data_IF_025745188990
#
_entry.id   IF_025745188990
#
_cell.length_a   1.000
_cell.length_b   1.000
_cell.length_c   1.000
_cell.angle_alpha   90.00
_cell.angle_beta   90.00
_cell.angle_gamma   90.00
#
_symmetry.space_group_name_H-M   'P 1'
#
loop_
_entity.id
_entity.type
_entity.pdbx_description
1 polymer ?
#
# COMPACT_ATOMS: atom_id res chain seq x y z
N UNK A 1 -22.70 -1.47 6.30
CA UNK A 1 -20.87 -1.63 5.91
C UNK A 1 -20.24 -0.02 6.17
N UNK A 2 -19.34 -0.33 6.06
CA UNK A 2 -17.99 1.23 6.41
C UNK A 2 -18.13 1.82 4.66
N UNK A 3 -18.04 3.13 4.66
CA UNK A 3 -17.95 3.80 3.92
C UNK A 3 -16.49 3.40 3.26
N UNK A 4 -15.92 3.93 2.02
CA UNK A 4 -15.07 3.22 1.02
C UNK A 4 -13.99 4.33 1.06
N UNK A 5 -14.44 5.78 1.20
CA UNK A 5 -13.67 6.73 1.96
C UNK A 5 -13.42 6.23 3.43
N UNK A 6 -13.64 6.01 4.42
CA UNK A 6 -13.36 5.42 5.72
C UNK A 6 -12.37 4.65 5.98
N UNK A 7 -12.33 3.74 4.77
CA UNK A 7 -11.04 2.54 4.63
C UNK A 7 -10.10 3.04 3.65
N UNK A 8 -9.98 4.38 3.03
CA UNK A 8 -8.86 4.67 2.58
C UNK A 8 -7.90 5.47 2.91
N UNK A 9 -8.30 5.83 4.58
CA UNK A 9 -7.24 6.52 5.01
C UNK A 9 -6.13 6.21 6.01
N UNK A 10 -4.92 6.76 5.89
CA UNK A 10 -3.75 6.12 6.39
C UNK A 10 -3.85 5.52 7.54
N UNK A 11 -3.00 4.17 7.57
CA UNK A 11 -2.92 3.42 8.75
C UNK A 11 -2.57 3.87 9.51
N UNK A 12 -3.12 3.76 10.73
CA UNK A 12 -2.27 4.20 12.33
C UNK A 12 -0.89 3.62 12.24
N UNK A 13 0.53 4.53 12.92
CA UNK A 13 1.84 4.15 12.77
C UNK A 13 2.02 2.77 13.57
N UNK A 14 1.22 2.61 15.04
CA UNK A 14 1.04 1.01 15.61
C UNK A 14 0.69 0.13 14.44
N UNK A 15 -0.30 0.35 13.97
CA UNK A 15 -0.78 -0.48 12.86
C UNK A 15 0.55 -0.87 12.01
N UNK A 16 0.77 0.45 11.11
CA UNK A 16 2.16 0.02 9.76
C UNK A 16 3.12 -0.82 10.34
N UNK A 17 3.30 -0.32 12.07
CA UNK A 17 4.68 -1.46 12.28
C UNK A 17 4.65 -2.72 12.48
N UNK A 18 3.25 -2.98 13.16
CA UNK A 18 2.76 -4.10 13.28
C UNK A 18 3.06 -5.20 11.77
N UNK A 19 2.25 -4.61 10.98
CA UNK A 19 1.76 -5.26 9.50
C UNK A 19 3.50 -5.28 8.90
N UNK A 20 4.83 -4.53 9.24
CA UNK A 20 5.74 -4.53 8.95
C UNK A 20 6.51 -5.75 9.50
N UNK A 21 6.42 -5.76 11.24
CA UNK A 21 7.13 -7.01 11.54
C UNK A 21 6.00 -8.54 11.22
N UNK A 22 4.64 -8.03 11.10
CA UNK A 22 3.70 -9.63 10.99
C UNK A 22 3.74 -9.36 9.68
N UNK A 23 4.43 -9.90 8.62
CA UNK A 23 3.73 -10.61 7.77
C UNK A 23 2.27 -10.82 7.21
N UNK A 24 1.71 -10.18 6.44
CA UNK A 24 0.56 -10.52 6.07
C UNK A 24 0.29 -12.59 5.85
N UNK A 25 -0.63 -12.87 6.25
CA UNK A 25 -0.65 -14.25 5.92
C UNK A 25 -0.30 -14.96 5.16
N UNK A 26 0.46 -15.74 4.45
CA UNK A 26 0.81 -16.37 3.55
C UNK A 26 -0.40 -16.90 2.54
N UNK A 27 0.01 -16.97 1.31
CA UNK A 27 -1.17 -17.65 0.87
C UNK A 27 -1.29 -19.74 1.03
N UNK A 28 -0.26 -19.27 1.23
CA UNK A 28 -0.20 -21.07 1.52
C UNK A 28 -0.44 -21.48 3.28
N UNK A 29 -0.74 -20.32 4.18
CA UNK A 29 -1.93 -21.05 5.06
C UNK A 29 -3.08 -22.20 4.84
N UNK A 30 -2.58 -22.87 5.99
CA UNK A 30 -3.43 -24.04 6.04
C UNK A 30 -4.96 -24.01 6.43
N UNK A 31 -5.39 -23.37 5.79
CA UNK A 31 -7.53 -22.64 5.93
C UNK A 31 -7.70 -22.32 5.12
N UNK A 32 -9.02 -22.71 4.74
CA UNK A 32 -10.22 -22.87 4.30
C UNK A 32 -10.33 -21.57 3.24
N UNK A 33 -11.02 -21.42 2.03
CA UNK A 33 -11.05 -20.14 0.99
C UNK A 33 -11.98 -19.10 2.11
N UNK A 34 -13.19 -19.76 2.73
CA UNK A 34 -13.91 -18.84 3.73
C UNK A 34 -13.46 -18.14 4.87
N UNK A 35 -12.22 -19.20 5.58
CA UNK A 35 -11.57 -18.70 6.40
C UNK A 35 -10.98 -17.22 6.53
N UNK A 36 -10.43 -17.84 4.87
CA UNK A 36 -8.75 -17.30 4.50
C UNK A 36 -9.90 -15.39 3.82
N UNK A 37 -10.96 -15.69 3.32
CA UNK A 37 -11.43 -14.16 2.82
C UNK A 37 -11.76 -13.67 4.35
N UNK A 38 -12.58 -14.19 5.35
CA UNK A 38 -12.80 -13.67 6.67
C UNK A 38 -12.01 -13.04 7.48
N UNK A 39 -10.51 -13.69 7.58
CA UNK A 39 -8.66 -13.15 7.95
C UNK A 39 -8.91 -11.88 7.03
N UNK A 40 -8.83 -11.81 5.34
CA UNK A 40 -8.69 -10.76 4.44
C UNK A 40 -9.42 -9.27 4.98
N UNK A 41 -10.53 -9.50 5.24
CA UNK A 41 -12.16 -9.02 5.76
C UNK A 41 -11.53 -8.08 6.74
N UNK A 42 -11.21 -8.95 7.80
CA UNK A 42 -10.88 -8.88 9.47
C UNK A 42 -9.65 -7.60 8.91
N UNK A 43 -8.88 -7.82 8.51
CA UNK A 43 -7.75 -7.13 8.47
C UNK A 43 -7.90 -5.78 7.98
N UNK A 44 -8.61 -5.83 6.98
CA UNK A 44 -9.25 -4.52 6.44
C UNK A 44 -10.18 -3.87 6.97
N UNK A 45 -10.99 -4.12 8.22
CA UNK A 45 -11.86 -3.88 9.13
C UNK A 45 -12.88 -3.97 8.32
N UNK A 46 -13.46 -4.87 7.21
CA UNK A 46 -14.42 -4.90 7.00
C UNK A 46 -15.04 -6.15 6.97
N UNK A 47 -16.46 -5.81 7.93
CA UNK A 47 -17.63 -6.97 8.75
C UNK A 47 -17.54 -7.89 7.34
N UNK A 48 -17.64 -8.93 8.38
CA UNK A 48 -18.36 -10.27 7.33
C UNK A 48 -19.69 -10.28 7.71
N UNK A 49 -20.63 -10.28 7.13
CA UNK A 49 -22.19 -10.55 7.65
C UNK A 49 -22.47 -11.72 7.08
N UNK A 50 -23.98 -11.88 6.41
CA UNK A 50 -24.21 -13.64 6.41
C UNK A 50 -23.71 -13.86 4.68
N UNK A 51 -23.36 -12.83 3.96
CA UNK A 51 -22.78 -12.95 2.72
C UNK A 51 -21.28 -12.43 2.57
N UNK A 52 -20.34 -13.14 2.13
CA UNK A 52 -18.57 -12.53 1.79
C UNK A 52 -19.28 -11.71 0.56
N UNK A 53 -19.83 -12.31 -0.14
CA UNK A 53 -19.93 -11.59 -1.49
C UNK A 53 -19.82 -9.89 -1.62
N UNK A 54 -20.88 -9.55 -0.57
CA UNK A 54 -20.78 -8.10 -0.13
C UNK A 54 -19.43 -7.68 0.58
N UNK A 55 -19.03 -8.42 1.18
CA UNK A 55 -17.58 -7.96 2.22
C UNK A 55 -16.36 -7.87 0.90
N UNK A 56 -16.71 -8.82 0.22
CA UNK A 56 -15.67 -8.82 -1.25
C UNK A 56 -15.50 -7.87 -2.45
N UNK A 57 -16.87 -7.45 -2.67
CA UNK A 57 -17.58 -6.23 -3.21
C UNK A 57 -16.80 -5.08 -2.97
N UNK A 58 -16.75 -4.59 -1.07
CA UNK A 58 -16.23 -3.95 -0.84
C UNK A 58 -14.70 -3.93 -0.78
N UNK A 59 -14.29 -4.79 -0.90
CA UNK A 59 -12.55 -5.41 -0.53
C UNK A 59 -12.32 -5.12 -2.24
N UNK A 60 -12.69 -5.54 -3.01
CA UNK A 60 -12.52 -5.11 -4.91
C UNK A 60 -12.97 -3.57 -5.39
N UNK A 61 -14.03 -2.74 -4.61
CA UNK A 61 -14.35 -1.29 -4.63
C UNK A 61 -13.33 -0.72 -4.34
N UNK A 62 -12.53 -0.75 -3.08
CA UNK A 62 -11.12 -0.36 -2.51
C UNK A 62 -10.18 -0.50 -3.35
N UNK A 63 -9.87 -1.78 -3.68
CA UNK A 63 -8.78 -1.95 -4.66
C UNK A 63 -8.83 -1.00 -5.91
N UNK A 64 -10.12 -1.17 -6.63
CA UNK A 64 -10.18 -0.14 -7.59
C UNK A 64 -10.15 1.26 -7.59
N UNK A 65 -10.61 1.48 -6.46
CA UNK A 65 -10.29 3.30 -6.06
C UNK A 65 -9.24 3.43 -5.69
N UNK A 66 -8.57 2.30 -5.04
CA UNK A 66 -7.01 2.93 -5.03
C UNK A 66 -5.98 2.72 -6.35
N UNK A 67 -6.58 1.84 -7.18
CA UNK A 67 -6.10 2.02 -8.69
C UNK A 67 -6.26 3.12 -9.10
N UNK A 68 -7.27 3.71 -9.48
CA UNK A 68 -7.59 4.92 -9.93
C UNK A 68 -7.32 5.99 -9.75
N UNK A 69 -6.96 6.12 -8.41
CA UNK A 69 -6.28 7.25 -7.85
C UNK A 69 -5.13 7.74 -8.32
N UNK A 70 -4.95 8.74 -8.59
CA UNK A 70 -3.83 9.82 -9.19
C UNK A 70 -2.48 9.65 -8.02
N UNK A 71 -3.58 9.99 -7.21
CA UNK A 71 -2.58 10.44 -5.74
C UNK A 71 -1.59 9.32 -5.27
N UNK A 72 -2.21 7.84 -5.37
CA UNK A 72 -1.57 6.64 -4.62
C UNK A 72 -0.82 6.34 -6.17
N UNK A 73 -0.59 6.41 -7.12
CA UNK A 73 0.09 6.43 -8.60
C UNK A 73 1.24 6.98 -8.40
N UNK A 74 1.20 8.96 -8.08
CA UNK A 74 2.34 9.39 -7.52
C UNK A 74 2.86 8.80 -6.57
N UNK A 75 2.41 8.46 -5.63
CA UNK A 75 3.27 7.37 -4.69
C UNK A 75 3.90 6.74 -4.70
N UNK A 76 3.50 5.66 -5.59
CA UNK A 76 4.00 4.30 -5.88
C UNK A 76 5.20 4.35 -7.01
N UNK A 77 5.01 5.68 -7.51
CA UNK A 77 6.18 5.99 -8.95
C UNK A 77 7.40 6.65 -8.06
N UNK A 78 6.98 7.31 -6.85
CA UNK A 78 8.52 8.25 -6.47
C UNK A 78 9.64 6.86 -5.69
N UNK A 79 9.33 5.73 -5.47
CA UNK A 79 10.21 5.06 -4.84
C UNK A 79 10.90 4.60 -6.08
N UNK A 80 10.87 4.31 -7.50
CA UNK A 80 11.40 4.13 -8.40
C UNK A 80 12.52 5.48 -8.90
N UNK A 81 12.73 6.38 -8.28
CA UNK A 81 14.06 6.89 -8.62
C UNK A 81 15.17 6.69 -8.22
N UNK A 82 16.06 6.53 -9.36
CA UNK A 82 17.39 5.89 -9.13
C UNK A 82 17.64 7.24 -8.53
N UNK A 83 18.23 7.00 -7.26
CA UNK A 83 19.28 7.55 -5.92
C UNK A 83 20.40 7.90 -7.56
N UNK A 84 20.62 9.38 -7.99
CA UNK A 84 21.61 10.21 -8.53
C UNK A 84 22.86 10.01 -7.66
N UNK A 85 23.28 8.53 -7.84
CA UNK A 85 24.48 8.55 -7.66
C UNK A 85 25.64 8.74 -8.16
N UNK A 86 26.53 10.08 -7.43
CA UNK A 86 27.40 10.63 -7.76
C UNK A 86 28.63 10.41 -8.52
N UNK A 87 29.11 11.05 -9.04
CA UNK A 87 30.39 10.75 -10.25
C UNK A 87 30.99 12.41 -9.85
N UNK A 88 31.83 12.44 -9.45
CA UNK A 88 32.98 13.36 -9.38
C UNK A 88 33.54 13.85 -11.11
N UNK A 89 33.95 14.99 -11.78
CA UNK A 89 35.28 15.37 -11.60
C UNK A 89 35.44 16.92 -12.58
N UNK A 90 36.16 17.89 -11.74
CA UNK A 90 37.14 18.71 -12.79
C UNK A 90 36.68 19.66 -13.63
N UNK A 91 36.47 20.89 -13.24
CA UNK A 91 36.92 21.94 -13.15
C UNK A 91 36.68 23.22 -12.62
N UNK A 92 38.15 23.64 -11.53
CA UNK A 92 38.08 24.27 -10.70
C UNK A 92 39.41 25.15 -11.46
N UNK A 93 38.96 25.51 -12.65
CA UNK A 93 39.96 26.12 -13.28
C UNK A 93 39.66 26.65 -14.71
N UNK A 94 39.16 28.24 -14.40
CA UNK A 94 39.00 29.06 -15.39
C UNK A 94 37.95 30.75 -14.83
N UNK A 95 38.97 31.12 -14.27
CA UNK A 95 38.61 32.78 -14.65
C UNK A 95 39.70 33.41 -13.40
N UNK A 96 40.65 33.41 -14.00
CA UNK A 96 41.30 34.64 -13.58
C UNK A 96 41.29 35.22 -14.99
N UNK A 97 41.00 35.82 -15.04
CA UNK A 97 41.27 37.05 -16.39
C UNK A 97 40.91 38.89 -15.98
N UNK A 98 42.70 38.94 -15.84
CA UNK A 98 43.28 40.70 -15.89
C UNK A 98 42.18 42.01 -15.27
#
# INVERSE_FOLDING_TARGET
MPDVDSLMQEWPSEFEDLLRETAVPPADADVDLPTYIDIACALLDIPVYESRVQSLHALFTLYLDFKNSEHFKAMMNVSDSPMRRGGNDDSADRMVID
#
